data_IF_160262477984
#
_entry.id   IF_160262477984
#
_cell.length_a   1.000
_cell.length_b   1.000
_cell.length_c   1.000
_cell.angle_alpha   90.00
_cell.angle_beta   90.00
_cell.angle_gamma   90.00
#
_symmetry.space_group_name_H-M   'P 1'
#
loop_
_entity.id
_entity.type
_entity.pdbx_description
1 polymer ?
#
# COMPACT_ATOMS: atom_id res chain seq x y z
N UNK A 1 -43.45 2.05 11.94
CA UNK A 1 -44.50 1.11 11.44
C UNK A 1 -43.52 0.74 9.42
N UNK A 2 -42.72 -0.19 10.00
CA UNK A 2 -41.67 -0.57 8.91
C UNK A 2 -42.30 -1.61 7.87
N UNK A 3 -42.28 -0.89 6.31
CA UNK A 3 -43.17 -1.68 5.43
C UNK A 3 -42.42 -3.15 5.53
N UNK A 4 -43.07 -4.29 5.74
CA UNK A 4 -42.49 -5.59 5.72
C UNK A 4 -42.24 -5.73 3.85
N UNK A 5 -40.97 -6.36 3.44
CA UNK A 5 -40.60 -6.50 1.90
C UNK A 5 -41.44 -7.02 1.48
N UNK A 6 -41.68 -7.08 -0.04
CA UNK A 6 -43.21 -7.77 -0.73
C UNK A 6 -42.63 -9.34 -0.58
N UNK A 7 -43.08 -9.81 -0.95
CA UNK A 7 -43.07 -11.47 -1.00
C UNK A 7 -42.69 -11.86 -2.55
N UNK A 8 -40.89 -12.26 -2.15
CA UNK A 8 -40.65 -12.51 -3.46
C UNK A 8 -41.09 -14.56 -4.00
N UNK A 9 -41.96 -13.92 -5.35
CA UNK A 9 -42.01 -15.84 -5.50
C UNK A 9 -40.71 -15.98 -6.35
N UNK A 10 -40.74 -17.32 -6.11
CA UNK A 10 -39.84 -18.40 -6.06
C UNK A 10 -40.62 -19.52 -7.09
N UNK A 11 -40.27 -19.87 -8.29
CA UNK A 11 -40.45 -20.73 -8.98
C UNK A 11 -39.80 -21.68 -9.48
N UNK A 12 -38.57 -21.52 -8.75
CA UNK A 12 -37.31 -22.18 -8.97
C UNK A 12 -37.20 -23.97 -8.53
N UNK A 13 -36.75 -25.17 -9.49
CA UNK A 13 -36.84 -26.42 -9.19
C UNK A 13 -35.42 -26.39 -8.10
N UNK A 14 -35.30 -26.93 -7.13
CA UNK A 14 -34.36 -27.40 -6.16
C UNK A 14 -33.09 -28.31 -7.20
N UNK A 15 -32.50 -27.41 -7.21
CA UNK A 15 -30.97 -27.94 -7.90
C UNK A 15 -29.44 -27.69 -7.45
N UNK A 16 -28.68 -28.63 -7.45
CA UNK A 16 -27.14 -28.63 -7.04
C UNK A 16 -26.54 -27.72 -8.20
N UNK A 17 -26.40 -27.08 -8.68
CA UNK A 17 -26.07 -26.00 -10.11
C UNK A 17 -25.62 -24.80 -10.07
N UNK A 18 -24.36 -24.21 -10.65
CA UNK A 18 -24.53 -23.06 -10.54
C UNK A 18 -25.06 -22.18 -11.64
N UNK A 19 -25.58 -21.00 -11.51
CA UNK A 19 -26.44 -20.00 -12.61
C UNK A 19 -25.69 -19.88 -13.52
N UNK A 20 -26.02 -19.95 -14.97
CA UNK A 20 -25.33 -19.68 -15.83
C UNK A 20 -24.50 -18.46 -15.97
N UNK A 21 -25.16 -17.44 -15.67
CA UNK A 21 -25.22 -15.96 -15.14
C UNK A 21 -24.17 -15.62 -14.81
N UNK A 22 -23.46 -16.77 -13.46
CA UNK A 22 -21.91 -16.93 -12.66
C UNK A 22 -20.83 -17.19 -13.21
N UNK A 23 -20.79 -17.55 -15.15
CA UNK A 23 -19.97 -18.06 -15.59
C UNK A 23 -19.05 -17.77 -16.37
N UNK A 24 -18.86 -16.13 -15.99
CA UNK A 24 -17.72 -14.83 -16.28
C UNK A 24 -16.50 -14.41 -15.13
N UNK A 25 -15.35 -14.87 -15.07
CA UNK A 25 -14.36 -14.64 -14.20
C UNK A 25 -13.28 -13.68 -14.25
N UNK A 26 -13.36 -13.15 -15.60
CA UNK A 26 -12.09 -12.19 -15.64
C UNK A 26 -12.78 -10.80 -16.19
N UNK A 27 -13.91 -10.46 -16.55
CA UNK A 27 -14.14 -8.71 -16.90
C UNK A 27 -14.10 -7.85 -15.78
N UNK A 28 -14.47 -8.14 -14.80
CA UNK A 28 -14.21 -7.81 -13.44
C UNK A 28 -12.70 -7.93 -13.08
N UNK A 29 -12.06 -8.47 -12.65
CA UNK A 29 -10.47 -8.23 -12.51
C UNK A 29 -9.89 -7.78 -13.54
N UNK A 30 -10.95 -7.88 -14.67
CA UNK A 30 -9.57 -6.68 -16.04
C UNK A 30 -9.99 -5.34 -15.53
N UNK A 31 -11.12 -4.92 -15.28
CA UNK A 31 -12.05 -3.65 -14.66
C UNK A 31 -10.88 -3.04 -13.79
N UNK A 32 -10.82 -3.82 -12.57
CA UNK A 32 -10.25 -3.58 -11.81
C UNK A 32 -8.61 -3.20 -11.78
N UNK A 33 -7.99 -4.20 -12.47
CA UNK A 33 -6.62 -3.87 -13.34
C UNK A 33 -6.34 -2.32 -13.60
N UNK A 34 -7.53 -2.43 -14.87
CA UNK A 34 -7.01 -0.93 -15.88
C UNK A 34 -7.32 -0.22 -14.84
N UNK A 35 -7.92 -0.27 -13.73
CA UNK A 35 -8.42 1.41 -12.94
C UNK A 35 -7.20 1.46 -12.54
N UNK A 36 -6.20 0.78 -11.74
CA UNK A 36 -5.20 1.18 -11.23
C UNK A 36 -3.96 2.13 -11.13
N UNK A 37 -3.60 3.10 -10.32
CA UNK A 37 -2.14 3.45 -11.20
C UNK A 37 -0.94 2.51 -11.32
N UNK A 38 -0.64 3.28 -12.17
CA UNK A 38 0.97 2.60 -12.36
C UNK A 38 1.71 2.02 -10.78
N UNK A 39 1.65 2.71 -10.22
CA UNK A 39 2.36 2.23 -8.63
C UNK A 39 1.35 0.95 -7.73
N UNK A 40 0.40 1.08 -8.45
CA UNK A 40 -0.49 0.11 -7.51
C UNK A 40 -0.57 -1.11 -8.97
N UNK A 41 -0.79 -0.95 -9.60
CA UNK A 41 -0.19 -2.29 -10.79
C UNK A 41 1.02 -2.82 -10.50
N UNK A 42 1.96 -1.98 -10.11
CA UNK A 42 3.49 -2.68 -9.72
C UNK A 42 3.21 -3.36 -8.59
N UNK A 43 2.49 -3.15 -7.09
CA UNK A 43 2.50 -3.25 -6.46
C UNK A 43 1.51 -4.80 -6.32
N UNK A 44 0.46 -5.00 -7.08
CA UNK A 44 -0.38 -6.38 -7.47
C UNK A 44 0.48 -6.90 -8.17
N UNK A 45 1.78 -6.78 -8.99
CA UNK A 45 2.43 -7.38 -9.70
C UNK A 45 3.28 -7.95 -8.74
N UNK A 46 4.12 -7.45 -7.76
CA UNK A 46 4.85 -8.14 -6.81
C UNK A 46 4.47 -8.98 -5.82
N UNK A 47 2.87 -8.23 -5.25
CA UNK A 47 2.26 -9.07 -4.74
C UNK A 47 1.92 -10.66 -5.09
N UNK A 48 1.38 -11.03 -6.32
CA UNK A 48 1.32 -12.10 -6.94
C UNK A 48 2.81 -12.77 -7.13
N UNK A 49 4.14 -12.11 -7.46
CA UNK A 49 5.00 -12.75 -7.37
C UNK A 49 5.33 -13.28 -6.08
N UNK A 50 5.58 -12.25 -5.12
CA UNK A 50 6.25 -12.37 -3.84
C UNK A 50 5.15 -13.75 -3.27
N UNK A 51 3.57 -13.85 -3.41
CA UNK A 51 3.05 -15.18 -3.34
C UNK A 51 3.36 -16.12 -3.85
N UNK A 52 3.46 -16.63 -4.96
CA UNK A 52 3.19 -17.38 -6.30
C UNK A 52 5.18 -18.07 -5.82
N UNK A 53 6.09 -16.95 -5.55
CA UNK A 53 7.79 -17.50 -5.17
C UNK A 53 7.74 -18.45 -4.15
N UNK A 54 6.63 -18.88 -2.79
CA UNK A 54 6.59 -19.79 -1.87
C UNK A 54 5.80 -21.04 -2.18
N UNK A 55 5.13 -20.61 -3.73
CA UNK A 55 4.30 -22.14 -4.09
C UNK A 55 5.17 -23.15 -4.98
N UNK A 56 5.54 -24.21 -3.49
CA UNK A 56 6.92 -25.30 -4.40
C UNK A 56 6.35 -26.04 -5.34
N UNK A 57 5.02 -25.77 -5.74
CA UNK A 57 4.77 -26.92 -7.08
C UNK A 57 4.87 -25.94 -8.12
N UNK A 58 5.70 -25.76 -9.10
CA UNK A 58 5.64 -25.05 -10.53
C UNK A 58 4.58 -25.18 -11.14
N UNK A 59 4.23 -26.04 -11.64
CA UNK A 59 2.78 -26.09 -12.53
C UNK A 59 1.67 -25.48 -11.42
N UNK A 60 1.26 -25.20 -10.37
CA UNK A 60 0.40 -24.29 -10.10
C UNK A 60 0.75 -23.13 -10.01
N UNK A 61 2.17 -22.49 -10.53
CA UNK A 61 2.33 -21.09 -10.73
C UNK A 61 2.27 -20.86 -12.22
N UNK A 62 2.61 -21.43 -13.45
CA UNK A 62 2.22 -21.45 -14.29
C UNK A 62 0.77 -21.72 -14.80
N UNK A 63 -0.35 -22.56 -13.79
CA UNK A 63 -1.99 -22.33 -13.89
C UNK A 63 -2.23 -21.02 -13.44
N UNK A 64 -1.54 -20.43 -12.52
CA UNK A 64 -2.21 -18.91 -11.95
C UNK A 64 -1.64 -18.15 -13.14
N UNK A 65 -0.43 -17.90 -13.47
CA UNK A 65 0.43 -17.42 -14.80
C UNK A 65 -0.91 -17.34 -15.74
N UNK A 66 -1.07 -18.28 -16.48
CA UNK A 66 -2.47 -18.68 -17.37
C UNK A 66 -3.60 -17.73 -17.28
N UNK A 67 -4.26 -17.95 -15.80
CA UNK A 67 -5.64 -17.61 -15.51
C UNK A 67 -5.06 -15.70 -15.36
N UNK A 68 -4.02 -15.85 -15.27
CA UNK A 68 -3.89 -13.82 -15.02
C UNK A 68 -3.75 -13.73 -16.80
N UNK A 69 -3.07 -14.34 -17.98
CA UNK A 69 -3.20 -14.08 -19.08
C UNK A 69 -4.57 -14.13 -19.70
N UNK A 70 -5.38 -14.30 -19.07
CA UNK A 70 -7.01 -14.19 -19.73
C UNK A 70 -7.38 -12.81 -18.89
N UNK A 71 -6.94 -12.32 -17.71
CA UNK A 71 -7.43 -11.06 -17.51
C UNK A 71 -6.50 -9.95 -17.91
N UNK A 72 -5.16 -9.77 -18.17
CA UNK A 72 -4.74 -8.98 -19.22
C UNK A 72 -2.88 -9.64 -18.97
N UNK A 73 -2.82 -9.40 -20.61
CA UNK A 73 -1.27 -9.77 -21.00
C UNK A 73 -0.20 -9.44 -20.12
N UNK A 74 0.01 -7.94 -19.80
CA UNK A 74 0.87 -7.65 -19.30
C UNK A 74 1.17 -7.90 -17.90
N UNK A 75 0.35 -8.08 -16.95
CA UNK A 75 0.47 -8.42 -15.61
C UNK A 75 0.57 -9.98 -16.19
N UNK A 76 0.25 -10.64 -16.49
CA UNK A 76 0.85 -12.27 -16.67
C UNK A 76 2.28 -12.05 -17.41
N UNK A 77 2.94 -11.63 -17.79
CA UNK A 77 4.01 -11.26 -18.69
C UNK A 77 5.17 -10.34 -17.56
N UNK A 78 4.65 -9.98 -16.91
CA UNK A 78 5.23 -9.32 -16.03
C UNK A 78 5.72 -10.38 -14.56
N UNK A 79 4.49 -10.76 -14.34
CA UNK A 79 4.49 -12.15 -13.28
C UNK A 79 5.42 -12.97 -13.35
N UNK A 80 5.17 -13.66 -15.12
CA UNK A 80 5.82 -14.39 -15.32
C UNK A 80 7.44 -14.32 -15.34
N UNK A 81 7.60 -13.27 -15.73
CA UNK A 81 8.77 -12.92 -15.51
C UNK A 81 9.88 -12.93 -14.28
N UNK A 82 9.53 -12.45 -13.55
CA UNK A 82 9.54 -12.62 -11.78
C UNK A 82 9.88 -14.07 -11.49
N UNK A 83 8.71 -15.17 -12.01
CA UNK A 83 8.78 -16.29 -11.48
C UNK A 83 9.69 -17.23 -12.41
N UNK A 84 10.51 -16.84 -13.45
CA UNK A 84 11.00 -17.58 -14.49
C UNK A 84 9.82 -18.36 -15.34
N UNK A 85 8.81 -17.65 -15.51
CA UNK A 85 7.78 -18.40 -16.48
C UNK A 85 7.68 -17.58 -18.28
N UNK A 86 7.98 -18.34 -19.10
CA UNK A 86 7.63 -17.71 -20.38
C UNK A 86 6.34 -18.22 -20.71
N UNK A 87 5.44 -16.64 -20.49
CA UNK A 87 4.04 -17.25 -21.67
C UNK A 87 4.19 -17.64 -23.30
N UNK A 88 3.68 -18.51 -23.71
CA UNK A 88 3.77 -19.03 -25.19
C UNK A 88 2.95 -18.36 -25.71
N UNK A 89 2.89 -18.14 -26.81
CA UNK A 89 2.36 -17.31 -27.99
C UNK A 89 0.91 -17.30 -27.93
N UNK A 90 0.36 -18.44 -27.71
CA UNK A 90 -1.47 -18.29 -27.53
C UNK A 90 -1.74 -18.23 -26.26
N UNK A 91 -0.90 -17.98 -25.26
CA UNK A 91 -1.25 -16.90 -24.30
C UNK A 91 -1.28 -15.93 -24.06
N UNK A 92 -0.17 -15.71 -25.19
CA UNK A 92 -0.03 -13.94 -25.23
C UNK A 92 -1.54 -12.81 -26.71
N UNK A 93 -1.93 -14.07 -26.84
CA UNK A 93 -2.74 -14.00 -28.18
C UNK A 93 -4.05 -14.09 -27.45
N UNK A 94 -4.29 -14.86 -26.20
CA UNK A 94 -5.63 -14.89 -25.57
C UNK A 94 -6.76 -13.32 -25.84
N UNK A 95 -7.87 -13.76 -26.41
CA UNK A 95 -9.11 -12.92 -26.35
C UNK A 95 -9.11 -12.10 -24.98
N UNK A 96 -9.53 -11.45 -24.15
CA UNK A 96 -9.08 -10.36 -23.38
C UNK A 96 -10.61 -10.17 -23.10
N UNK A 97 -11.19 -10.38 -22.03
CA UNK A 97 -12.75 -10.25 -21.70
C UNK A 97 -13.09 -8.79 -22.14
N UNK A 98 -14.39 -8.44 -22.92
CA UNK A 98 -15.08 -7.42 -22.93
C UNK A 98 -15.20 -6.29 -21.99
N UNK A 99 -15.55 -4.94 -21.95
CA UNK A 99 -16.08 -4.37 -21.14
C UNK A 99 -16.87 -4.34 -20.15
N UNK A 100 -17.40 -4.33 -18.92
CA UNK A 100 -18.16 -4.60 -17.96
C UNK A 100 -19.28 -3.46 -18.61
N UNK A 101 -20.16 -3.65 -18.63
CA UNK A 101 -21.29 -2.65 -19.04
C UNK A 101 -20.90 -1.45 -20.14
N UNK A 102 -19.85 -1.27 -20.81
CA UNK A 102 -19.53 -0.44 -21.76
C UNK A 102 -17.97 0.20 -20.75
N UNK A 103 -18.00 -0.41 -19.29
CA UNK A 103 -16.88 0.17 -18.94
C UNK A 103 -15.49 -0.10 -18.69
N UNK A 104 -14.31 0.50 -19.00
CA UNK A 104 -13.23 -0.22 -18.79
C UNK A 104 -12.06 0.32 -18.27
N UNK A 105 -12.15 1.12 -17.55
CA UNK A 105 -11.61 1.39 -16.16
C UNK A 105 -12.78 2.74 -15.13
N UNK A 106 -12.36 2.33 -13.82
CA UNK A 106 -13.35 2.89 -13.17
C UNK A 106 -12.19 3.96 -11.79
N UNK A 107 -11.87 4.88 -12.14
CA UNK A 107 -11.44 5.85 -11.10
C UNK A 107 -11.58 5.12 -9.60
N UNK A 108 -12.70 5.20 -9.19
CA UNK A 108 -12.95 4.92 -7.77
C UNK A 108 -12.52 3.20 -7.29
N UNK A 109 -11.91 2.83 -8.15
CA UNK A 109 -11.55 1.43 -7.57
C UNK A 109 -10.09 1.25 -7.28
N UNK A 110 -9.63 2.84 -7.74
CA UNK A 110 -7.86 2.69 -7.60
C UNK A 110 -7.88 3.77 -5.79
N UNK A 111 -6.85 3.47 -4.70
CA UNK A 111 -6.86 3.95 -3.94
C UNK A 111 -6.28 5.65 -3.78
N UNK A 112 -5.18 5.25 -4.88
CA UNK A 112 -4.63 6.70 -5.08
C UNK A 112 -5.15 7.29 -5.92
N UNK A 113 -6.03 7.46 -7.31
CA UNK A 113 -6.43 7.57 -8.92
C UNK A 113 -7.03 9.48 -8.05
N UNK A 114 -7.92 8.79 -7.06
CA UNK A 114 -8.84 9.77 -6.60
C UNK A 114 -8.34 10.21 -5.35
N UNK A 115 -7.14 10.51 -5.00
CA UNK A 115 -7.12 10.16 -3.35
C UNK A 115 -6.93 11.50 -3.04
N UNK A 116 -8.43 11.20 -2.06
CA UNK A 116 -8.79 12.23 -1.12
C UNK A 116 -8.53 11.56 0.12
N UNK A 117 -7.37 12.74 1.33
CA UNK A 117 -7.27 12.32 2.32
C UNK A 117 -6.67 13.61 3.32
N UNK A 118 -6.71 13.41 4.22
CA UNK A 118 -6.46 14.35 5.25
C UNK A 118 -5.13 13.71 6.02
N UNK A 119 -4.21 14.14 6.63
CA UNK A 119 -3.15 13.84 7.53
C UNK A 119 -3.28 14.01 8.65
N UNK A 120 -4.47 14.44 9.17
CA UNK A 120 -4.76 14.10 10.68
C UNK A 120 -4.85 13.08 11.28
N UNK A 121 -4.21 12.83 12.47
CA UNK A 121 -4.48 11.72 13.33
C UNK A 121 -2.81 10.83 12.64
N UNK A 122 -2.21 11.35 11.58
CA UNK A 122 -0.77 10.41 11.35
C UNK A 122 -0.03 10.78 12.53
N UNK A 123 0.57 9.93 12.40
CA UNK A 123 2.17 9.86 13.31
C UNK A 123 3.27 9.87 12.49
N UNK A 124 4.06 11.51 12.91
CA UNK A 124 5.61 11.43 12.40
C UNK A 124 6.36 11.67 13.51
N UNK A 125 7.73 10.50 13.10
CA UNK A 125 8.96 10.21 14.01
C UNK A 125 9.41 11.29 14.07
N UNK A 126 9.91 11.97 14.83
CA UNK A 126 10.57 13.37 14.83
C UNK A 126 12.27 12.87 15.83
N UNK A 127 13.40 12.40 14.78
CA UNK A 127 15.02 12.26 15.33
C UNK A 127 15.25 13.29 16.02
N UNK A 128 15.93 13.02 16.89
CA UNK A 128 16.86 13.82 18.17
C UNK A 128 18.07 13.73 18.15
N UNK A 129 18.60 14.72 18.16
CA UNK A 129 20.05 14.52 18.18
C UNK A 129 20.90 15.09 19.61
N UNK A 130 21.88 15.21 19.93
CA UNK A 130 22.49 16.12 20.77
C UNK A 130 22.95 17.73 20.64
N UNK A 131 22.43 17.80 19.53
CA UNK A 131 22.71 19.38 19.05
C UNK A 131 20.90 19.57 18.36
N UNK A 132 19.98 19.39 19.42
CA UNK A 132 18.75 19.31 18.79
C UNK A 132 18.87 20.94 18.66
N UNK A 133 18.28 21.96 17.44
CA UNK A 133 18.02 23.37 17.45
C UNK A 133 16.35 22.93 18.14
N UNK A 134 16.14 24.09 19.23
CA UNK A 134 14.89 24.44 20.10
C UNK A 134 13.91 24.89 18.94
N UNK A 135 14.73 26.16 18.50
CA UNK A 135 13.70 26.82 17.68
C UNK A 135 13.17 26.23 16.09
N UNK A 136 14.18 24.97 15.87
CA UNK A 136 13.43 24.25 14.47
C UNK A 136 12.28 23.07 15.19
N UNK A 137 12.63 22.81 16.37
CA UNK A 137 11.76 21.41 16.92
C UNK A 137 10.32 22.17 17.10
N UNK A 138 10.70 22.97 17.56
CA UNK A 138 8.79 24.13 17.81
C UNK A 138 8.41 24.38 16.46
N UNK A 139 8.92 25.17 15.55
CA UNK A 139 8.36 25.41 14.62
C UNK A 139 7.62 24.26 14.03
N UNK A 140 8.76 22.77 14.08
CA UNK A 140 8.22 21.45 13.22
C UNK A 140 6.76 21.00 13.98
N UNK A 141 6.59 20.82 15.38
CA UNK A 141 6.01 20.57 16.75
C UNK A 141 4.48 21.36 16.07
N UNK A 142 4.74 22.87 16.17
CA UNK A 142 3.54 23.58 15.86
C UNK A 142 2.93 23.64 14.23
N UNK A 143 3.23 23.45 13.30
CA UNK A 143 3.29 23.40 11.88
C UNK A 143 2.35 21.69 11.95
N UNK A 144 3.05 20.67 12.81
CA UNK A 144 2.45 19.03 12.59
C UNK A 144 1.18 19.25 13.28
N UNK A 145 1.33 19.68 14.60
CA UNK A 145 0.13 20.39 15.37
C UNK A 145 -1.23 21.07 14.88
N UNK A 146 -0.63 21.81 14.11
CA UNK A 146 -2.11 22.87 13.04
C UNK A 146 -2.56 22.20 11.89
N UNK A 147 -1.67 20.57 11.69
CA UNK A 147 -2.35 19.72 10.73
C UNK A 147 -2.98 18.67 11.12
N UNK A 148 -3.35 18.49 12.52
CA UNK A 148 -3.57 17.30 13.71
C UNK A 148 -2.94 16.17 13.40
N UNK A 149 -0.94 16.23 13.31
CA UNK A 149 -0.87 15.16 12.74
C UNK A 149 0.23 15.13 14.28
N UNK A 150 0.32 14.21 14.86
CA UNK A 150 1.04 13.64 16.28
C UNK A 150 2.60 13.56 15.78
N UNK A 151 3.60 13.59 17.14
CA UNK A 151 4.72 13.33 16.80
C UNK A 151 5.05 13.01 17.67
N UNK A 152 6.17 11.69 17.52
CA UNK A 152 6.94 10.83 18.67
C UNK A 152 8.50 11.60 18.53
N UNK A 153 9.42 11.70 19.72
CA UNK A 153 10.40 12.59 19.65
C UNK A 153 11.06 11.21 20.03
N UNK A 154 12.31 10.28 19.10
CA UNK A 154 12.94 9.66 18.91
C UNK A 154 14.06 9.81 19.06
N UNK A 155 14.81 8.92 20.14
CA UNK A 155 16.21 8.94 20.09
C UNK A 155 17.34 7.43 20.44
N UNK A 156 18.57 7.81 20.75
CA UNK A 156 19.65 5.90 20.23
C UNK A 156 19.32 5.91 21.70
N UNK A 157 19.00 6.17 22.90
CA UNK A 157 18.35 6.10 24.64
C UNK A 157 17.17 6.39 24.83
N UNK A 158 16.10 6.00 26.03
CA UNK A 158 15.55 6.52 26.66
C UNK A 158 16.38 7.74 27.30
N UNK A 159 15.24 8.19 28.23
CA UNK A 159 15.35 9.63 28.97
C UNK A 159 14.96 10.68 28.46
N UNK A 160 15.83 11.72 28.65
CA UNK A 160 15.83 13.12 27.98
C UNK A 160 16.93 14.07 27.25
N UNK A 161 17.11 14.28 26.16
CA UNK A 161 18.00 15.44 25.84
C UNK A 161 17.68 16.70 26.08
N UNK A 162 19.31 17.27 26.19
CA UNK A 162 19.19 18.81 26.37
C UNK A 162 19.34 19.20 24.92
N UNK A 163 18.35 19.96 24.66
CA UNK A 163 18.51 21.11 23.80
C UNK A 163 19.27 22.10 23.45
N UNK A 164 19.52 23.10 22.23
CA UNK A 164 21.05 24.22 22.67
C UNK A 164 20.51 25.21 23.20
N UNK A 165 18.85 25.66 23.30
CA UNK A 165 18.88 26.68 24.22
C UNK A 165 18.69 25.76 26.02
N UNK A 166 19.28 24.49 26.33
CA UNK A 166 19.69 24.00 27.32
C UNK A 166 17.89 23.28 27.70
N UNK A 167 16.91 23.64 26.97
CA UNK A 167 15.84 22.84 27.73
C UNK A 167 15.64 21.25 27.52
N UNK A 168 15.27 20.40 28.04
CA UNK A 168 15.04 19.18 28.52
C UNK A 168 13.70 18.88 27.52
N UNK A 169 14.47 17.66 26.71
CA UNK A 169 13.16 17.13 25.46
C UNK A 169 13.07 15.73 25.77
N UNK A 170 11.83 15.33 26.33
CA UNK A 170 11.57 13.96 26.68
C UNK A 170 11.70 12.63 25.80
N UNK A 171 11.76 12.11 25.88
CA UNK A 171 11.98 10.83 24.58
C UNK A 171 10.62 10.08 24.45
N UNK A 172 10.39 9.58 23.87
CA UNK A 172 9.17 8.78 23.37
C UNK A 172 9.67 7.74 23.16
N UNK A 173 10.73 7.27 22.52
CA UNK A 173 11.00 5.79 22.25
C UNK A 173 12.41 5.75 21.69
N UNK A 174 13.28 4.43 21.60
CA UNK A 174 14.34 4.50 20.69
C UNK A 174 14.20 4.09 19.67
N UNK A 175 15.08 4.48 18.57
CA UNK A 175 14.71 4.04 16.97
C UNK A 175 14.72 2.37 17.17
N UNK A 176 14.95 1.63 17.89
CA UNK A 176 14.80 0.25 18.12
C UNK A 176 13.70 -0.13 18.42
N UNK A 177 13.11 0.33 19.35
CA UNK A 177 11.87 0.38 19.96
C UNK A 177 10.63 0.94 18.89
N UNK A 178 10.90 1.38 18.12
CA UNK A 178 10.08 2.38 17.42
C UNK A 178 10.66 2.42 16.07
N UNK A 179 10.65 1.25 15.65
CA UNK A 179 11.07 1.20 14.01
C UNK A 179 9.69 1.96 13.06
N UNK A 180 10.72 2.86 11.89
CA UNK A 180 10.01 3.66 10.70
C UNK A 180 8.44 3.07 10.67
N UNK A 181 8.34 1.52 10.37
CA UNK A 181 7.08 0.98 10.05
C UNK A 181 5.70 1.31 11.32
N UNK A 182 6.03 1.91 12.30
CA UNK A 182 5.04 2.24 13.25
C UNK A 182 4.76 3.81 13.25
N UNK A 183 5.50 4.35 12.27
CA UNK A 183 5.04 6.11 12.11
C UNK A 183 4.26 6.14 10.80
N UNK A 184 3.33 5.17 11.19
CA UNK A 184 2.32 5.35 10.16
C UNK A 184 2.44 4.95 8.34
N UNK A 185 3.29 4.42 8.66
CA UNK A 185 3.93 3.94 7.02
C UNK A 185 4.13 2.71 6.71
N UNK A 186 2.49 1.82 5.88
CA UNK A 186 2.82 0.24 4.90
C UNK A 186 3.26 0.58 3.38
N UNK A 187 4.50 -0.23 3.43
CA UNK A 187 4.77 -0.12 2.45
C UNK A 187 6.45 -0.10 2.00
N UNK A 188 7.25 -1.12 1.72
CA UNK A 188 8.29 -1.60 1.60
C UNK A 188 9.90 -0.52 1.55
N UNK A 189 10.43 -0.80 2.00
CA UNK A 189 11.87 -0.72 1.99
C UNK A 189 12.63 -0.70 2.83
N UNK A 190 13.56 -1.84 3.08
CA UNK A 190 14.67 -2.49 4.14
C UNK A 190 16.15 -1.16 3.89
N UNK A 191 16.02 -0.16 4.45
CA UNK A 191 16.97 0.01 4.83
C UNK A 191 17.36 0.66 6.01
N UNK A 192 18.51 -0.22 6.87
CA UNK A 192 19.02 0.20 8.18
C UNK A 192 19.42 1.69 8.67
N UNK A 193 19.09 2.06 9.47
CA UNK A 193 18.85 3.35 10.21
C UNK A 193 20.18 3.53 9.97
N UNK A 194 21.46 4.25 9.29
CA UNK A 194 22.57 4.91 9.18
C UNK A 194 22.15 5.87 9.83
N UNK A 195 23.79 5.83 11.32
CA UNK A 195 23.80 7.06 12.18
C UNK A 195 23.95 7.98 11.84
N UNK A 196 22.91 9.16 11.80
CA UNK A 196 23.14 10.30 11.21
C UNK A 196 24.95 10.78 11.63
N UNK A 197 24.99 10.87 10.22
CA UNK A 197 26.56 11.65 9.86
C UNK A 197 26.60 13.39 10.26
N UNK A 198 27.98 14.01 10.70
CA UNK A 198 27.58 15.44 11.28
C UNK A 198 26.67 16.35 10.40
N UNK A 199 26.17 16.97 11.51
CA UNK A 199 25.72 18.28 10.84
C UNK A 199 24.09 18.83 11.06
N UNK A 200 23.47 19.12 12.27
CA UNK A 200 22.21 20.16 12.01
C UNK A 200 21.10 19.54 11.21
N UNK A 201 20.71 18.48 11.09
CA UNK A 201 19.37 17.74 10.94
C UNK A 201 18.37 17.29 11.81
N UNK A 202 17.60 18.36 12.35
CA UNK A 202 16.56 17.91 12.85
C UNK A 202 15.08 17.15 11.64
N UNK A 203 15.38 15.90 10.86
CA UNK A 203 14.64 15.75 10.18
C UNK A 203 13.63 14.99 10.89
N UNK A 204 12.46 15.83 10.34
CA UNK A 204 11.12 14.94 10.80
C UNK A 204 10.71 13.77 9.21
N UNK A 205 11.13 12.93 9.59
CA UNK A 205 10.91 11.35 8.76
C UNK A 205 9.90 10.70 8.83
N UNK A 206 9.28 11.11 7.68
CA UNK A 206 8.24 9.92 7.49
C UNK A 206 8.53 8.81 6.12
N UNK A 207 8.54 7.34 6.57
CA UNK A 207 9.06 6.92 5.54
C UNK A 207 10.42 7.14 4.37
N UNK A 208 11.50 8.15 5.62
CA UNK A 208 13.09 8.27 4.85
C UNK A 208 12.86 9.40 3.40
N UNK A 209 11.25 10.11 3.23
CA UNK A 209 10.70 11.00 2.20
C UNK A 209 11.21 12.29 3.75
N UNK A 210 11.42 13.47 2.85
CA UNK A 210 11.74 14.65 3.75
C UNK A 210 10.25 14.86 3.14
N UNK A 211 9.41 15.84 4.69
CA UNK A 211 8.49 16.36 4.48
C UNK A 211 9.01 18.01 4.24
N UNK A 212 8.80 18.59 3.05
CA UNK A 212 8.80 19.92 3.05
C UNK A 212 7.58 20.49 3.46
N UNK A 213 7.14 20.77 4.58
CA UNK A 213 6.14 22.29 4.93
C UNK A 213 6.37 23.22 4.66
#
# INVERSE_FOLDING_TARGET
MALSPPPSASTAKKSASAAPSFGEYYAQPRLFWLSQTPIEQQHIIDGFSFELSKVVRTWIRERVVDHLAHIDTKLAEAVGANLGIELSDDQRNITLPAPVNGVEKDPSLSLYADAEGDVKGRVVAVLLNERTSAQDLVQLLQALQAQGVHSKLLYSRMGEVIADDGSPLPIAGTFAGSPSLTGGCGGGARRRPQRPESGAVTRAITCWKPINI
#
